data_IF_806054386878
#
_entry.id   IF_806054386878
#
_cell.length_a   1.000
_cell.length_b   1.000
_cell.length_c   1.000
_cell.angle_alpha   90.00
_cell.angle_beta   90.00
_cell.angle_gamma   90.00
#
_symmetry.space_group_name_H-M   'P 1'
#
loop_
_entity.id
_entity.type
_entity.pdbx_description
1 polymer ?
#
# COMPACT_ATOMS: atom_id res chain seq x y z
N UNK A 1 9.65 -25.92 -4.90
CA UNK A 1 9.71 -24.75 -5.24
C UNK A 1 9.05 -23.71 -4.47
N UNK A 2 8.14 -24.51 -2.89
CA UNK A 2 7.19 -23.50 -2.18
C UNK A 2 8.74 -23.42 -0.95
N UNK A 3 9.44 -23.83 -0.71
CA UNK A 3 9.72 -23.96 0.54
C UNK A 3 10.99 -22.74 0.47
N UNK A 4 11.60 -22.06 -0.57
CA UNK A 4 12.32 -20.85 -0.55
C UNK A 4 11.89 -19.46 -0.72
N UNK A 5 10.36 -19.82 -0.98
CA UNK A 5 9.71 -17.90 -0.94
C UNK A 5 9.48 -17.71 0.32
N UNK A 6 8.68 -19.05 1.64
CA UNK A 6 8.63 -19.01 2.87
C UNK A 6 9.74 -18.74 3.49
N UNK A 7 11.10 -19.23 3.32
CA UNK A 7 12.12 -18.84 4.26
C UNK A 7 12.66 -17.29 3.69
N UNK A 8 11.91 -16.41 2.56
CA UNK A 8 12.82 -15.34 2.12
C UNK A 8 11.72 -14.42 2.81
N UNK A 9 10.63 -15.21 2.75
CA UNK A 9 9.45 -14.15 3.50
C UNK A 9 9.01 -13.84 5.32
N UNK A 10 9.17 -15.25 5.33
CA UNK A 10 9.50 -15.83 7.01
C UNK A 10 7.92 -16.02 7.12
N UNK A 11 7.10 -16.64 6.46
CA UNK A 11 6.12 -17.27 6.40
C UNK A 11 6.00 -18.73 6.80
N UNK A 12 5.54 -18.54 8.21
CA UNK A 12 5.91 -20.28 9.26
C UNK A 12 4.93 -21.20 8.48
N UNK A 13 3.69 -20.84 7.86
CA UNK A 13 2.27 -21.74 7.48
C UNK A 13 1.71 -20.96 6.41
N UNK A 14 1.35 -22.50 5.63
CA UNK A 14 0.30 -22.10 4.18
C UNK A 14 -1.08 -21.53 4.46
N UNK A 15 -1.45 -21.51 6.36
CA UNK A 15 -2.15 -20.70 6.70
C UNK A 15 -2.38 -19.02 6.66
N UNK A 16 -1.18 -18.92 7.03
CA UNK A 16 -0.78 -17.47 7.27
C UNK A 16 -0.57 -16.94 5.58
N UNK A 17 -0.16 -17.88 4.65
CA UNK A 17 -0.62 -17.33 3.35
C UNK A 17 -1.53 -17.06 2.91
N UNK A 18 -2.69 -17.96 3.17
CA UNK A 18 -3.76 -17.67 2.62
C UNK A 18 -4.34 -16.57 3.26
N UNK A 19 -4.49 -16.25 4.63
CA UNK A 19 -4.61 -15.34 5.56
C UNK A 19 -4.09 -13.82 4.54
N UNK A 20 -2.84 -13.83 4.54
CA UNK A 20 -2.20 -12.92 3.34
C UNK A 20 -3.19 -12.81 2.02
N UNK A 21 -3.11 -13.26 1.70
CA UNK A 21 -4.22 -13.30 0.27
C UNK A 21 -5.46 -13.11 0.89
N UNK A 22 -6.25 -12.98 1.56
CA UNK A 22 -7.21 -13.01 1.82
C UNK A 22 -7.08 -11.14 2.48
N UNK A 23 -6.36 -10.71 3.06
CA UNK A 23 -6.06 -9.48 3.28
C UNK A 23 -6.16 -8.49 2.13
N UNK A 24 -5.34 -8.93 1.30
CA UNK A 24 -5.06 -8.17 0.17
C UNK A 24 -5.99 -8.35 -0.90
N UNK A 25 -6.96 -9.22 -0.70
CA UNK A 25 -8.42 -8.73 -1.67
C UNK A 25 -8.93 -7.98 -1.10
N UNK A 26 -9.01 -8.00 0.35
CA UNK A 26 -9.93 -6.68 1.13
C UNK A 26 -9.49 -5.61 0.56
N UNK A 27 -8.17 -5.94 1.17
CA UNK A 27 -8.04 -4.26 0.89
C UNK A 27 -7.58 -3.81 -0.37
N UNK A 28 -7.68 -4.58 -1.60
CA UNK A 28 -7.32 -4.15 -3.13
C UNK A 28 -8.63 -3.71 -3.20
N UNK A 29 -9.87 -4.57 -3.04
CA UNK A 29 -11.47 -4.24 -3.43
C UNK A 29 -12.16 -2.98 -2.65
N UNK A 30 -11.16 -2.62 -1.00
CA UNK A 30 -11.91 -1.58 -0.65
C UNK A 30 -10.90 -0.53 -1.07
N UNK A 31 -10.01 -0.35 -1.61
CA UNK A 31 -9.23 0.66 -2.15
C UNK A 31 -9.56 1.35 -3.21
N UNK A 32 -9.56 0.30 -4.02
CA UNK A 32 -10.63 0.83 -5.39
C UNK A 32 -11.72 1.12 -5.36
N UNK A 33 -12.96 1.08 -4.30
CA UNK A 33 -13.83 1.48 -4.39
C UNK A 33 -13.66 2.92 -3.69
N UNK A 34 -12.54 3.50 -2.71
CA UNK A 34 -12.81 4.36 -2.12
C UNK A 34 -11.82 5.33 -2.81
N UNK A 35 -10.96 4.91 -4.34
CA UNK A 35 -10.55 5.68 -5.57
C UNK A 35 -11.34 6.85 -5.79
N UNK A 36 -12.52 6.30 -6.11
CA UNK A 36 -13.50 7.59 -6.99
C UNK A 36 -13.71 8.49 -5.66
N UNK A 37 -14.13 8.41 -4.99
CA UNK A 37 -14.95 9.37 -3.67
C UNK A 37 -14.03 10.40 -3.20
N UNK A 38 -12.50 9.87 -3.14
CA UNK A 38 -11.35 10.06 -2.29
C UNK A 38 -10.71 11.51 -3.32
N UNK A 39 -11.11 11.23 -4.97
CA UNK A 39 -9.95 11.96 -5.81
C UNK A 39 -11.22 13.11 -6.00
N UNK A 40 -12.27 12.82 -6.16
CA UNK A 40 -13.57 13.83 -6.30
C UNK A 40 -13.30 14.47 -5.01
N UNK A 41 -12.88 13.92 -3.63
CA UNK A 41 -13.09 14.91 -1.74
C UNK A 41 -11.77 15.87 -2.07
N UNK A 42 -10.44 15.51 -2.69
CA UNK A 42 -9.47 16.37 -2.60
C UNK A 42 -9.71 17.41 -3.78
N UNK A 43 -10.32 16.82 -5.20
CA UNK A 43 -10.95 18.35 -6.20
C UNK A 43 -10.00 17.94 -7.18
N UNK A 44 -9.28 16.61 -7.49
CA UNK A 44 -8.32 16.70 -8.72
C UNK A 44 -9.46 15.90 -9.51
N UNK A 45 -9.78 17.18 -10.62
CA UNK A 45 -10.72 16.36 -11.77
C UNK A 45 -9.54 16.17 -12.96
N UNK A 46 -10.00 15.24 -13.86
CA UNK A 46 -9.55 15.40 -14.99
C UNK A 46 -9.45 16.80 -15.69
N UNK A 47 -10.15 17.35 -15.85
CA UNK A 47 -10.22 19.00 -16.37
C UNK A 47 -9.28 19.74 -15.95
N UNK A 48 -8.53 19.35 -15.10
CA UNK A 48 -7.30 20.68 -14.97
C UNK A 48 -6.09 20.46 -15.79
N UNK A 49 -6.43 19.26 -15.97
CA UNK A 49 -4.84 18.33 -16.83
C UNK A 49 -5.01 18.08 -18.34
N UNK A 50 -6.33 18.73 -18.54
CA UNK A 50 -6.66 18.00 -20.35
C UNK A 50 -6.30 18.90 -21.55
N UNK A 51 -5.65 19.99 -20.94
CA UNK A 51 -4.58 21.25 -21.43
C UNK A 51 -3.29 20.97 -21.54
N UNK A 52 -2.69 19.55 -21.23
CA UNK A 52 -1.17 19.91 -20.51
C UNK A 52 -1.21 18.50 -22.03
N UNK A 53 -0.15 18.56 -23.05
CA UNK A 53 0.47 17.21 -23.42
C UNK A 53 1.34 16.36 -22.60
N UNK A 54 0.72 15.66 -21.67
CA UNK A 54 0.32 14.32 -21.13
C UNK A 54 -0.10 14.12 -19.62
N UNK A 55 -1.01 15.12 -19.51
CA UNK A 55 -2.17 15.25 -18.72
C UNK A 55 -2.88 14.11 -18.29
N UNK A 56 -3.48 13.26 -19.09
CA UNK A 56 -3.89 11.98 -18.60
C UNK A 56 -2.71 11.07 -17.80
N UNK A 57 -1.57 10.89 -17.94
CA UNK A 57 -0.30 10.55 -17.63
C UNK A 57 -0.02 11.09 -16.06
N UNK A 58 0.22 12.22 -16.09
CA UNK A 58 0.49 13.13 -14.64
C UNK A 58 -1.28 12.83 -13.84
N UNK A 59 -2.39 12.74 -13.78
CA UNK A 59 -3.66 12.49 -13.21
C UNK A 59 -3.68 11.21 -13.14
N UNK A 60 -3.05 10.32 -13.84
CA UNK A 60 -3.54 8.92 -13.37
C UNK A 60 -1.92 8.40 -12.25
N UNK A 61 -0.94 9.40 -12.48
CA UNK A 61 0.06 8.42 -11.21
C UNK A 61 -0.26 9.91 -10.34
N UNK A 62 -0.69 11.09 -10.18
CA UNK A 62 -0.93 11.92 -8.93
C UNK A 62 -2.16 10.76 -8.22
N UNK A 63 -2.93 10.23 -9.11
CA UNK A 63 -4.52 9.43 -9.03
C UNK A 63 -3.27 8.18 -8.02
N UNK A 64 -2.26 7.51 -8.29
CA UNK A 64 -1.68 6.50 -7.68
C UNK A 64 -1.05 6.89 -6.31
N UNK A 65 -0.33 8.03 -6.56
CA UNK A 65 0.22 8.92 -5.37
C UNK A 65 -0.52 9.22 -4.24
N UNK A 66 -1.63 9.32 -4.10
CA UNK A 66 -2.77 9.79 -3.38
C UNK A 66 -3.17 8.58 -2.62
N UNK A 67 -3.62 7.62 -3.51
CA UNK A 67 -4.58 6.61 -2.99
C UNK A 67 -3.38 6.00 -2.08
N UNK A 68 -2.28 5.61 -2.89
CA UNK A 68 -1.01 4.91 -2.43
C UNK A 68 -1.24 5.11 -0.41
N UNK A 69 -0.63 6.34 -0.13
CA UNK A 69 -0.64 6.66 1.22
C UNK A 69 -2.44 5.90 2.75
N UNK A 70 -3.26 6.07 1.57
CA UNK A 70 -4.53 4.97 2.33
C UNK A 70 -4.43 3.68 1.46
N UNK A 71 -4.09 3.40 1.18
CA UNK A 71 -3.89 2.26 0.66
C UNK A 71 -2.76 1.42 1.90
N UNK A 72 -1.66 2.38 2.12
CA UNK A 72 -0.60 1.85 2.89
C UNK A 72 -1.61 1.83 4.64
N UNK A 73 -2.63 2.68 5.24
CA UNK A 73 -2.81 2.51 5.97
C UNK A 73 -4.51 1.78 6.39
N UNK A 74 -4.52 1.20 5.20
CA UNK A 74 -6.05 0.23 5.48
C UNK A 74 -5.28 -0.74 5.08
N UNK A 75 -4.19 -1.21 4.44
CA UNK A 75 -3.91 -2.73 4.51
C UNK A 75 -3.28 -2.86 6.00
N UNK A 76 -2.51 -1.86 6.75
CA UNK A 76 -2.66 -2.39 8.29
C UNK A 76 -3.25 -2.74 9.18
N UNK A 77 -4.71 -1.84 8.59
CA UNK A 77 -6.13 -1.58 9.78
C UNK A 77 -6.41 -3.49 9.14
N UNK A 78 -6.58 -3.35 8.18
CA UNK A 78 -7.26 -4.66 7.64
C UNK A 78 -5.87 -6.02 8.08
N UNK A 79 -5.09 -5.79 8.16
CA UNK A 79 -3.83 -6.85 8.63
C UNK A 79 -3.89 -6.99 10.24
N UNK A 80 -4.11 -6.17 10.83
CA UNK A 80 -4.67 -6.04 12.84
C UNK A 80 -5.71 -6.72 12.69
N UNK A 81 -6.84 -7.13 12.36
CA UNK A 81 -8.15 -7.44 11.95
C UNK A 81 -8.46 -9.03 12.16
N UNK A 82 -6.75 -9.48 11.15
CA UNK A 82 -6.50 -10.78 10.84
C UNK A 82 -5.23 -11.41 11.48
N UNK A 83 -4.85 -10.42 12.66
CA UNK A 83 -3.74 -10.61 13.50
C UNK A 83 -2.14 -10.86 12.64
N UNK A 84 -2.41 -9.89 11.73
CA UNK A 84 -1.21 -9.97 10.95
C UNK A 84 -0.50 -8.92 10.62
N UNK A 85 -0.45 -7.97 11.74
CA UNK A 85 -0.33 -6.71 11.93
C UNK A 85 1.74 -6.93 11.60
N UNK A 86 2.29 -7.84 12.63
CA UNK A 86 3.69 -7.70 12.55
C UNK A 86 4.05 -7.71 11.28
N UNK A 87 3.45 -9.20 10.51
CA UNK A 87 4.15 -9.42 9.76
C UNK A 87 3.91 -8.21 7.93
N UNK A 88 2.96 -7.62 8.13
CA UNK A 88 2.36 -6.27 6.73
C UNK A 88 3.25 -5.15 7.44
N UNK A 89 3.63 -4.87 8.82
CA UNK A 89 4.02 -3.80 9.38
C UNK A 89 5.54 -3.71 8.85
N UNK A 90 6.03 -4.99 8.79
CA UNK A 90 7.45 -5.31 8.59
C UNK A 90 7.80 -5.73 7.28
N UNK A 91 6.81 -5.41 6.11
CA UNK A 91 6.51 -5.50 4.49
C UNK A 91 6.65 -4.32 4.04
N UNK A 92 5.85 -3.50 4.63
CA UNK A 92 5.37 -1.80 4.46
C UNK A 92 6.46 -1.12 4.65
N UNK A 93 7.23 -1.32 6.37
CA UNK A 93 8.88 -0.65 6.33
C UNK A 93 9.71 -1.24 5.25
N UNK A 94 9.39 -2.26 4.80
CA UNK A 94 10.13 -2.38 4.02
C UNK A 94 10.62 -2.57 2.52
N UNK A 95 8.72 -1.90 2.16
CA UNK A 95 8.71 -1.41 1.03
C UNK A 95 8.82 0.26 0.97
N UNK A 96 8.33 1.05 1.66
CA UNK A 96 8.54 2.25 2.00
C UNK A 96 10.41 2.37 1.90
N UNK A 97 10.73 1.91 2.85
CA UNK A 97 12.49 1.84 2.49
C UNK A 97 12.91 1.84 1.20
N UNK A 98 12.21 0.93 0.15
CA UNK A 98 12.83 0.64 -1.38
C UNK A 98 12.32 2.30 -1.81
N UNK A 99 11.33 2.79 -1.47
CA UNK A 99 10.85 4.02 -2.49
C UNK A 99 11.35 4.99 -1.86
N UNK A 100 12.65 5.00 -0.68
CA UNK A 100 13.40 5.92 -0.46
C UNK A 100 12.77 6.60 0.58
N UNK A 101 11.56 6.28 1.19
CA UNK A 101 10.55 7.29 2.48
C UNK A 101 10.93 5.89 3.51
N UNK A 102 12.97 5.90 3.55
CA UNK A 102 12.89 5.10 5.37
C UNK A 102 13.44 6.67 6.06
N UNK A 103 13.42 7.47 5.93
CA UNK A 103 13.28 8.48 6.38
C UNK A 103 12.10 8.69 7.34
N UNK A 104 10.86 8.49 7.41
CA UNK A 104 9.97 8.39 7.76
C UNK A 104 10.20 7.33 9.14
N UNK A 105 10.76 6.45 9.05
CA UNK A 105 10.79 5.05 9.87
C UNK A 105 12.27 4.96 10.49
N UNK A 106 13.14 6.35 10.29
CA UNK A 106 14.34 6.40 11.19
C UNK A 106 14.19 6.96 12.72
N UNK A 107 14.39 5.58 13.55
CA UNK A 107 14.28 6.17 14.67
C UNK A 107 15.74 6.76 14.74
N UNK A 108 15.36 8.01 15.85
CA UNK A 108 16.41 9.27 15.80
C UNK A 108 17.59 7.97 16.60
N UNK A 109 18.65 7.62 16.08
CA UNK A 109 19.68 7.18 16.63
C UNK A 109 19.79 8.34 17.83
N UNK A 110 19.82 7.77 19.27
CA UNK A 110 20.06 9.06 20.43
C UNK A 110 21.67 8.49 19.74
N UNK A 111 22.49 9.62 19.50
CA UNK A 111 24.36 9.77 19.18
C UNK A 111 24.21 10.84 18.85
#
# INVERSE_FOLDING_TARGET
MFKGLKKKWGIESNTQLAVILIVFAITGSLSAKLALPLLHFIGIQADVFDGLPLGNLLYILLRILIIFPIYQVLLIVIATLFFQFKFFWEFEKKFLKKIGLSFLFSDKKPS
#
